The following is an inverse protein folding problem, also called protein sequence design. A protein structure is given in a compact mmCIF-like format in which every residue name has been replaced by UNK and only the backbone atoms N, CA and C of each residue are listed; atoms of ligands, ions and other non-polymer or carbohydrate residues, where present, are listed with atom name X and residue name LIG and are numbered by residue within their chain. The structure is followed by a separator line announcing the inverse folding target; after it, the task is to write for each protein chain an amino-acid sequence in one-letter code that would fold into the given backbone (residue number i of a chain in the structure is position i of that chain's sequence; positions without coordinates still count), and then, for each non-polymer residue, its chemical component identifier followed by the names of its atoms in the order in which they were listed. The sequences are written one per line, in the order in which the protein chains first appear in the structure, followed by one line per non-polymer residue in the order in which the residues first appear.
data_IF_551677612822
#
_entry.id   IF_551677612822
#
_cell.length_a   1.000
_cell.length_b   1.000
_cell.length_c   1.000
_cell.angle_alpha   90.00
_cell.angle_beta   90.00
_cell.angle_gamma   90.00
#
_symmetry.space_group_name_H-M   'P 1'
#
loop_
_entity.id
_entity.type
_entity.pdbx_description
1 polymer ?
#
# COMPACT_ATOMS: atom_id res chain seq x y z
N UNK A 1 -2.37 -0.31 3.46
CA UNK A 1 -3.49 -0.28 4.01
C UNK A 1 -3.55 1.60 4.48
N UNK A 2 -4.69 2.28 4.70
CA UNK A 2 -4.62 3.40 5.17
C UNK A 2 -4.81 2.59 7.11
N UNK A 3 -4.27 3.46 7.70
CA UNK A 3 -3.81 3.06 8.78
C UNK A 3 -4.42 4.70 9.92
N UNK A 4 -4.85 4.61 11.49
CA UNK A 4 -5.77 5.65 11.54
C UNK A 4 -4.42 6.83 11.85
N UNK A 5 -2.87 6.84 11.65
CA UNK A 5 -1.66 7.41 11.35
C UNK A 5 -1.34 8.30 10.10
N UNK A 6 -2.62 7.96 8.86
CA UNK A 6 -2.50 8.18 8.06
C UNK A 6 -3.35 9.02 7.54
N UNK A 7 -3.50 10.72 7.62
CA UNK A 7 -4.73 11.67 7.33
C UNK A 7 -4.76 11.86 5.59
N UNK A 8 -5.91 11.79 4.90
CA UNK A 8 -5.98 11.78 3.94
C UNK A 8 -4.74 11.45 2.57
N UNK A 9 -4.88 10.21 2.37
CA UNK A 9 -4.06 8.98 1.93
C UNK A 9 -4.01 9.41 0.53
N UNK A 10 -3.15 9.45 -0.49
CA UNK A 10 -3.88 10.07 -1.72
C UNK A 10 -3.37 9.13 -2.99
N UNK A 11 -2.32 7.85 -2.65
CA UNK A 11 -1.63 7.22 -3.44
C UNK A 11 -1.80 5.06 -2.63
N UNK A 12 -1.97 4.22 -3.54
CA UNK A 12 -2.31 3.28 -2.63
C UNK A 12 -1.53 2.32 -3.81
N UNK A 13 -0.72 1.57 -3.41
CA UNK A 13 0.17 0.76 -4.38
C UNK A 13 -0.02 -0.82 -3.78
N UNK A 14 -0.74 -1.94 -4.51
CA UNK A 14 -1.18 -3.48 -3.47
C UNK A 14 -0.17 -4.10 -5.35
N UNK A 15 0.74 -4.91 -4.52
CA UNK A 15 1.21 -6.33 -5.56
C UNK A 15 0.53 -7.85 -5.01
N UNK A 16 0.62 -8.30 -6.04
CA UNK A 16 -0.04 -9.83 -5.85
C UNK A 16 1.32 -10.88 -6.94
N UNK A 17 1.06 -12.26 -6.24
CA UNK A 17 2.36 -13.02 -6.53
C UNK A 17 1.68 -14.14 -6.84
N UNK A 18 1.75 -15.49 -7.14
CA UNK A 18 1.88 -16.90 -7.77
C UNK A 18 0.07 -16.79 -8.42
N UNK A 19 -1.34 -17.49 -7.12
CA UNK A 19 -2.59 -17.15 -7.67
C UNK A 19 -3.22 -16.24 -7.79
N UNK A 20 -2.78 -15.32 -6.61
CA UNK A 20 -3.59 -14.06 -6.66
C UNK A 20 -3.57 -13.53 -7.96
N UNK A 21 -4.64 -12.95 -8.42
CA UNK A 21 -4.77 -11.82 -9.52
C UNK A 21 -4.77 -10.67 -8.69
N UNK A 22 -4.66 -9.60 -9.94
CA UNK A 22 -4.97 -8.83 -9.54
C UNK A 22 -6.16 -7.70 -9.24
N UNK A 23 -6.98 -8.60 -10.05
CA UNK A 23 -8.74 -7.68 -9.78
C UNK A 23 -8.72 -8.22 -8.18
N UNK A 24 -8.35 -8.63 -6.75
CA UNK A 24 -7.88 -8.93 -5.85
C UNK A 24 -7.56 -7.26 -5.36
N UNK A 25 -6.27 -7.12 -5.91
CA UNK A 25 -5.22 -5.96 -5.83
C UNK A 25 -6.41 -4.29 -5.99
N UNK A 26 -6.84 -4.72 -7.38
CA UNK A 26 -8.07 -3.84 -7.93
C UNK A 26 -9.12 -3.50 -6.86
N UNK A 27 -9.76 -4.00 -6.03
CA UNK A 27 -10.21 -4.35 -5.09
C UNK A 27 -9.81 -3.73 -3.26
N UNK A 28 -8.75 -4.19 -3.00
CA UNK A 28 -8.18 -3.79 -1.87
C UNK A 28 -7.65 -2.20 -2.27
N UNK A 29 -7.83 -1.38 -3.48
CA UNK A 29 -7.36 -0.48 -3.52
C UNK A 29 -8.56 0.71 -3.96
N UNK A 30 -9.80 -0.01 -4.54
CA UNK A 30 -10.52 0.94 -4.67
C UNK A 30 -11.37 0.75 -3.81
N UNK A 31 -11.10 0.35 -2.08
CA UNK A 31 -11.38 0.12 -0.77
C UNK A 31 -11.04 1.41 -0.30
N UNK A 32 -9.70 1.24 -0.27
CA UNK A 32 -8.71 2.39 0.56
C UNK A 32 -9.13 3.91 -0.21
N UNK A 33 -9.06 3.72 -1.34
CA UNK A 33 -8.80 5.30 -2.01
C UNK A 33 -10.49 5.53 -1.90
N UNK A 34 -11.53 4.81 -1.79
CA UNK A 34 -13.02 5.46 -1.70
C UNK A 34 -13.20 5.95 -0.16
N UNK A 35 -12.33 5.25 1.06
CA UNK A 35 -11.96 6.16 2.17
C UNK A 35 -11.44 7.47 2.00
N UNK A 36 -10.08 7.22 1.33
CA UNK A 36 -9.77 8.72 1.61
C UNK A 36 -10.30 9.92 0.69
N UNK A 37 -10.95 9.59 -0.70
CA UNK A 37 -11.58 10.52 -1.30
C UNK A 37 -12.76 10.72 -0.50
N UNK A 38 -13.33 10.17 0.28
CA UNK A 38 -14.87 10.36 0.90
C UNK A 38 -14.26 11.24 2.02
N UNK A 39 -12.96 10.97 2.89
CA UNK A 39 -12.53 11.82 3.98
C UNK A 39 -12.75 13.36 3.47
N UNK A 40 -11.94 13.53 2.32
CA UNK A 40 -11.54 14.52 1.26
C UNK A 40 -12.88 15.26 1.16
N UNK A 41 -13.79 14.77 0.58
CA UNK A 41 -15.32 15.34 0.31
C UNK A 41 -16.44 15.61 1.80
N UNK A 42 -16.10 14.93 2.96
CA UNK A 42 -16.49 15.14 3.62
C UNK A 42 -15.72 16.78 4.31
N UNK A 43 -14.41 16.56 4.94
CA UNK A 43 -13.90 17.89 4.57
C UNK A 43 -14.69 19.33 3.95
N UNK A 44 -14.60 19.01 2.77
CA UNK A 44 -15.26 19.44 1.63
C UNK A 44 -16.37 20.36 1.87
N UNK A 45 -17.36 19.60 2.55
CA UNK A 45 -18.51 19.79 2.89
C UNK A 45 -19.37 20.36 4.12
N UNK A 46 -18.26 20.52 4.71
CA UNK A 46 -17.82 20.97 6.02
C UNK A 46 -17.91 22.88 6.17
N UNK A 47 -17.10 23.15 4.68
CA UNK A 47 -17.44 24.62 4.57
C UNK A 47 -17.68 24.64 2.75
N UNK A 48 -19.11 24.17 2.54
CA UNK A 48 -19.76 24.33 1.47
C UNK A 48 -19.32 24.05 0.20
N UNK A 49 -17.60 23.32 0.08
CA UNK A 49 -16.86 23.48 -1.04
C UNK A 49 -16.73 22.12 -1.84
N UNK A 50 -18.11 20.89 -1.36
CA UNK A 50 -17.61 20.07 -1.96
C UNK A 50 -17.62 20.13 -3.93
N UNK A 51 -18.57 21.04 -4.15
CA UNK A 51 -18.72 20.79 -5.48
C UNK A 51 -17.37 21.03 -6.60
N UNK A 52 -16.19 21.71 -5.90
CA UNK A 52 -14.49 21.76 -6.42
C UNK A 52 -14.13 20.26 -6.42
N UNK A 53 -14.59 19.19 -5.87
CA UNK A 53 -13.87 18.37 -6.16
C UNK A 53 -15.06 17.11 -6.98
N UNK A 54 -15.96 17.78 -7.42
CA UNK A 54 -17.06 16.81 -8.35
C UNK A 54 -16.26 16.32 -9.68
N UNK A 55 -16.26 14.98 -9.83
CA UNK A 55 -15.38 14.17 -10.89
C UNK A 55 -14.01 14.66 -10.85
N UNK A 56 -13.26 14.99 -10.07
CA UNK A 56 -11.88 15.45 -10.05
C UNK A 56 -11.41 14.44 -9.09
N UNK A 57 -10.12 13.85 -10.06
CA UNK A 57 -9.41 13.22 -9.54
C UNK A 57 -8.82 13.05 -8.14
N UNK A 58 -8.91 12.52 -7.41
CA UNK A 58 -8.53 12.67 -5.77
C UNK A 58 -7.30 12.07 -5.34
N UNK A 59 -7.20 10.73 -5.25
CA UNK A 59 -6.53 9.66 -5.53
C UNK A 59 -5.61 9.08 -6.67
N UNK A 60 -5.00 8.03 -6.16
CA UNK A 60 -4.74 6.97 -7.19
C UNK A 60 -4.41 5.77 -7.08
N UNK A 61 -4.38 4.80 -7.40
CA UNK A 61 -3.34 3.19 -7.38
C UNK A 61 -2.94 2.61 -8.24
N UNK A 62 -2.10 1.90 -7.59
CA UNK A 62 -1.43 0.79 -8.93
C UNK A 62 -1.53 -0.39 -8.27
N UNK A 63 -1.76 -1.14 -9.15
CA UNK A 63 -1.76 -2.58 -8.65
C UNK A 63 -1.00 -3.27 -9.56
N UNK A 64 0.21 -4.16 -9.32
CA UNK A 64 1.14 -4.79 -10.29
C UNK A 64 1.51 -6.14 -9.29
N UNK A 65 1.77 -7.12 -10.57
CA UNK A 65 2.48 -8.31 -10.30
C UNK A 65 3.79 -8.28 -11.25
N UNK A 66 4.68 -9.53 -11.20
CA UNK A 66 5.42 -9.81 -12.09
C UNK A 66 5.48 -9.63 -13.18
N UNK A 67 4.69 -9.39 -13.97
CA UNK A 67 4.70 -8.32 -14.96
C UNK A 67 3.94 -7.47 -15.71
N UNK A 68 2.64 -7.15 -14.91
CA UNK A 68 1.65 -6.07 -15.29
C UNK A 68 1.72 -5.40 -14.30
N UNK A 69 1.00 -3.97 -14.67
CA UNK A 69 0.49 -2.82 -13.75
C UNK A 69 -0.77 -2.45 -14.50
N UNK A 70 -1.32 -1.67 -13.54
CA UNK A 70 -2.89 -1.32 -13.61
C UNK A 70 -2.86 -0.24 -12.99
N UNK A 71 -3.09 1.28 -13.55
CA UNK A 71 -3.09 2.83 -12.96
C UNK A 71 -4.39 2.80 -12.98
N UNK A 72 -5.00 3.44 -11.65
CA UNK A 72 -6.32 3.98 -11.59
C UNK A 72 -6.36 5.57 -10.86
N UNK A 73 -6.94 6.33 -11.34
CA UNK A 73 -7.70 7.58 -10.43
C UNK A 73 -9.11 7.59 -10.07
N UNK A 74 -9.05 7.55 -9.00
CA UNK A 74 -9.98 7.59 -8.02
C UNK A 74 -10.89 9.14 -7.92
N UNK A 75 -12.26 8.94 -7.99
CA UNK A 75 -12.65 10.49 -8.08
C UNK A 75 -14.58 10.26 -7.44
N UNK A 76 -14.68 11.37 -6.86
CA UNK A 76 -16.29 11.67 -6.17
C UNK A 76 -17.07 11.93 -7.26
N UNK A 77 -18.48 11.55 -7.95
CA UNK A 77 -19.38 12.26 -8.33
C UNK A 77 -20.45 12.76 -7.26
N UNK A 78 -20.61 14.16 -6.71
CA UNK A 78 -21.46 14.41 -6.02
C UNK A 78 -22.66 14.98 -6.50
N UNK A 79 -23.90 14.53 -5.65
CA UNK A 79 -25.07 14.85 -6.40
C UNK A 79 -26.02 15.50 -4.70
N UNK A 80 -26.01 16.55 -4.93
CA UNK A 80 -26.54 17.04 -3.85
C UNK A 80 -26.02 16.63 -2.27
N UNK A 81 -26.88 16.07 -1.39
CA UNK A 81 -26.38 15.72 -0.09
C UNK A 81 -25.41 14.02 -0.55
N UNK A 82 -25.63 13.58 -1.72
CA UNK A 82 -25.01 12.16 -2.02
C UNK A 82 -24.20 12.68 -2.75
N UNK A 83 -23.08 11.22 -2.44
CA UNK A 83 -21.74 11.24 -3.23
C UNK A 83 -21.58 9.43 -3.55
N UNK A 84 -21.40 9.68 -4.62
CA UNK A 84 -20.70 7.92 -5.12
C UNK A 84 -19.63 8.15 -5.52
N UNK A 85 -18.95 7.24 -5.60
CA UNK A 85 -16.90 7.10 -5.54
C UNK A 85 -17.34 5.98 -7.03
N UNK A 86 -16.18 6.50 -7.72
CA UNK A 86 -15.59 5.48 -8.82
C UNK A 86 -14.07 5.44 -9.29
N UNK A 87 -13.45 4.64 -9.81
CA UNK A 87 -12.47 5.35 -10.51
C UNK A 87 -12.50 4.72 -11.95
N UNK A 88 -11.48 5.32 -12.66
CA UNK A 88 -11.27 5.48 -14.28
C UNK A 88 -9.51 4.74 -13.80
N UNK A 89 -9.74 3.89 -15.14
CA UNK A 89 -8.42 3.48 -15.96
C UNK A 89 -7.97 4.45 -16.38
N UNK A 90 -6.29 4.46 -15.92
CA UNK A 90 -5.57 5.58 -16.54
C UNK A 90 -4.67 4.80 -17.71
N UNK A 91 -4.25 3.91 -16.80
CA UNK A 91 -3.29 2.86 -18.21
C UNK A 91 -3.12 1.20 -17.15
N UNK A 92 -3.32 0.61 -18.41
CA UNK A 92 -2.90 -0.99 -17.95
C UNK A 92 -2.04 -1.24 -18.82
N UNK A 93 -0.83 -1.86 -18.71
CA UNK A 93 0.52 -2.60 -19.58
C UNK A 93 0.97 -3.59 -18.43
N UNK A 94 1.85 -4.43 -19.56
CA UNK A 94 3.20 -5.10 -19.47
C UNK A 94 4.48 -4.31 -19.67
N UNK A 95 5.18 -4.41 -18.59
CA UNK A 95 6.14 -3.70 -18.00
C UNK A 95 7.82 -4.70 -18.63
N UNK A 96 7.45 -5.87 -19.03
CA UNK A 96 8.21 -7.13 -19.57
C UNK A 96 8.32 -6.99 -21.11
N UNK A 97 6.79 -6.52 -21.41
CA UNK A 97 6.73 -6.87 -22.77
C UNK A 97 7.59 -5.60 -23.80
N UNK A 98 7.94 -5.56 -25.41
CA UNK A 98 8.39 -4.95 -26.07
C UNK A 98 9.85 -4.27 -25.47
N UNK A 99 10.41 -5.30 -25.34
CA UNK A 99 11.68 -4.86 -24.06
C UNK A 99 11.78 -4.08 -23.13
N UNK A 100 11.07 -4.11 -22.54
CA UNK A 100 10.91 -3.43 -21.41
C UNK A 100 10.06 -1.97 -21.87
N UNK A 101 9.63 -1.94 -23.27
CA UNK A 101 9.66 -0.10 -23.28
C UNK A 101 8.76 0.78 -22.26
N UNK A 102 7.98 -0.16 -21.27
CA UNK A 102 7.38 0.52 -20.64
C UNK A 102 8.06 0.45 -19.11
N UNK A 103 8.99 -0.01 -18.76
CA UNK A 103 9.42 -0.55 -17.80
C UNK A 103 9.78 0.69 -16.39
N UNK A 104 10.01 1.95 -16.78
CA UNK A 104 9.40 3.36 -16.30
C UNK A 104 8.21 4.11 -16.29
N UNK A 105 7.53 3.59 -16.25
CA UNK A 105 6.38 4.07 -16.67
C UNK A 105 5.74 4.61 -15.14
N UNK A 106 5.37 3.73 -14.66
CA UNK A 106 4.91 3.41 -13.56
C UNK A 106 5.59 4.41 -12.25
N UNK A 107 6.75 4.02 -12.47
CA UNK A 107 7.40 5.06 -11.64
C UNK A 107 8.07 6.27 -11.55
N UNK A 108 7.98 6.95 -13.39
CA UNK A 108 7.79 8.09 -13.40
C UNK A 108 6.01 8.50 -13.12
N UNK A 109 5.09 7.84 -13.32
CA UNK A 109 3.71 8.28 -12.63
C UNK A 109 3.86 8.76 -11.29
N UNK A 110 4.51 7.42 -10.53
CA UNK A 110 4.36 7.93 -8.89
C UNK A 110 5.15 8.75 -8.39
N UNK A 111 6.25 9.53 -9.69
CA UNK A 111 7.14 11.11 -9.18
C UNK A 111 6.23 11.46 -9.37
N UNK A 112 5.35 11.89 -10.30
CA UNK A 112 4.95 13.30 -10.92
C UNK A 112 3.79 12.92 -9.77
N UNK A 113 3.23 12.05 -9.09
CA UNK A 113 1.78 12.09 -7.80
C UNK A 113 2.74 12.58 -6.58
N UNK A 114 3.47 12.24 -6.70
CA UNK A 114 4.08 13.40 -5.39
C UNK A 114 4.48 14.54 -5.57
N UNK A 115 5.31 14.42 -6.97
CA UNK A 115 6.40 16.21 -6.93
C UNK A 115 5.13 17.49 -7.62
N UNK A 116 4.27 17.20 -8.35
CA UNK A 116 2.99 17.72 -8.64
C UNK A 116 1.88 18.24 -8.02
N UNK A 117 0.96 16.46 -7.78
CA UNK A 117 0.48 16.33 -7.58
C UNK A 117 -0.13 16.85 -6.43
N UNK A 118 1.16 16.11 -5.53
CA UNK A 118 0.17 15.90 -3.97
C UNK A 118 0.31 17.32 -3.41
N UNK A 119 1.35 18.05 -3.78
CA UNK A 119 2.09 19.57 -2.99
C UNK A 119 0.30 20.55 -3.35
N UNK A 120 -0.27 20.74 -4.79
CA UNK A 120 -1.14 20.92 -4.77
C UNK A 120 -2.46 20.48 -4.28
N UNK A 121 -2.69 19.27 -3.61
CA UNK A 121 -4.02 18.80 -3.19
C UNK A 121 -3.52 18.88 -1.74
N UNK A 122 -2.28 18.94 -0.95
CA UNK A 122 -1.87 19.84 0.46
C UNK A 122 -2.52 20.87 0.55
N UNK A 123 -2.25 21.99 -0.16
CA UNK A 123 -2.79 23.26 -0.60
C UNK A 123 -4.19 23.06 0.07
N UNK A 124 -4.69 22.35 -1.15
CA UNK A 124 -5.94 22.47 -1.70
C UNK A 124 -6.58 21.84 -0.03
N UNK A 125 -5.91 21.12 0.66
CA UNK A 125 -6.67 20.85 2.21
C UNK A 125 -6.82 21.58 3.05
N UNK A 126 -5.29 21.88 2.99
CA UNK A 126 -5.31 23.47 4.29
C UNK A 126 -6.44 24.38 4.30
N UNK A 127 -6.68 25.10 2.68
CA UNK A 127 -7.62 26.22 2.40
C UNK A 127 -8.72 26.08 3.25
N UNK A 128 -9.59 24.24 2.73
CA UNK A 128 -10.76 23.86 3.40
C UNK A 128 -10.72 23.84 4.81
N UNK A 129 -9.79 23.48 5.38
CA UNK A 129 -8.99 23.14 6.85
C UNK A 129 -9.40 24.75 7.65
N UNK A 130 -8.67 25.78 7.16
CA UNK A 130 -8.66 26.86 7.76
C UNK A 130 -9.69 27.89 7.45
N UNK A 131 -10.48 27.26 6.50
CA UNK A 131 -11.90 27.73 7.00
C UNK A 131 -13.23 27.11 8.15
N UNK A 132 -12.61 25.65 8.20
CA UNK A 132 -13.26 25.05 9.14
C UNK A 132 -13.52 26.11 10.59
N UNK A 133 -14.76 26.20 10.76
CA UNK A 133 -15.29 27.15 12.00
C UNK A 133 -14.85 26.69 13.55
N UNK A 134 -14.91 27.12 14.35
CA UNK A 134 -13.70 27.01 15.29
C UNK A 134 -15.12 26.06 16.75
N UNK A 135 -16.05 26.77 16.35
CA UNK A 135 -17.44 25.80 17.15
C UNK A 135 -18.03 24.69 16.41
N UNK A 136 -17.48 24.20 15.73
CA UNK A 136 -17.88 22.62 15.01
C UNK A 136 -17.09 21.67 16.02
N UNK A 137 -18.11 20.91 16.96
CA UNK A 137 -17.67 20.29 17.49
C UNK A 137 -17.43 18.62 16.39
N UNK A 138 -15.88 17.88 17.06
CA UNK A 138 -15.71 17.30 16.36
C UNK A 138 -15.82 15.63 17.43
N UNK A 139 -16.00 15.66 18.50
CA UNK A 139 -16.24 14.98 19.54
C UNK A 139 -16.84 13.29 18.76
N UNK A 140 -15.67 12.33 18.74
CA UNK A 140 -16.48 11.00 18.39
C UNK A 140 -17.02 10.63 20.14
N UNK A 141 -18.10 10.50 20.31
CA UNK A 141 -18.76 9.32 21.52
C UNK A 141 -18.42 8.04 21.41
N UNK A 142 -17.84 7.72 22.91
CA UNK A 142 -16.51 6.91 22.78
C UNK A 142 -17.89 5.72 22.58
N UNK A 143 -17.19 4.86 21.65
CA UNK A 143 -17.89 3.48 21.35
C UNK A 143 -17.78 2.62 22.86
N UNK A 144 -18.88 2.71 23.85
CA UNK A 144 -19.00 2.22 24.64
C UNK A 144 -18.35 0.53 24.60
N UNK A 145 -17.07 0.18 25.42
CA UNK A 145 -16.49 -0.78 24.91
C UNK A 145 -17.54 -1.92 25.74
N UNK A 146 -18.70 -1.96 25.75
CA UNK A 146 -19.92 -3.33 26.26
C UNK A 146 -20.39 -4.18 25.12
N UNK A 147 -19.90 -4.04 23.90
CA UNK A 147 -20.41 -4.89 23.04
C UNK A 147 -19.32 -5.69 23.14
N UNK A 148 -19.11 -7.03 23.22
CA UNK A 148 -18.12 -7.82 24.05
C UNK A 148 -16.92 -8.79 22.38
N UNK A 149 -16.61 -7.47 21.45
CA UNK A 149 -15.67 -7.93 20.70
C UNK A 149 -14.21 -8.57 21.11
N UNK A 150 -13.74 -8.27 22.16
CA UNK A 150 -12.49 -9.17 22.62
C UNK A 150 -12.65 -10.12 23.30
N UNK A 151 -13.72 -11.30 23.04
CA UNK A 151 -13.45 -12.63 23.05
C UNK A 151 -13.14 -13.18 21.61
N UNK A 152 -13.99 -13.14 20.75
CA UNK A 152 -13.86 -13.43 19.59
C UNK A 152 -12.29 -13.31 18.32
N UNK A 153 -11.47 -12.37 18.93
CA UNK A 153 -10.24 -11.87 18.77
C UNK A 153 -9.37 -12.68 18.91
N UNK A 154 -9.23 -13.61 20.16
CA UNK A 154 -8.01 -13.93 20.82
C UNK A 154 -7.89 -15.65 20.65
N UNK A 155 -10.12 -15.82 20.31
CA UNK A 155 -10.19 -17.15 20.09
C UNK A 155 -9.32 -17.92 18.83
N UNK A 156 -9.01 -16.95 17.50
CA UNK A 156 -8.61 -17.49 16.23
C UNK A 156 -6.82 -17.26 16.23
N UNK A 157 -6.57 -16.68 17.24
CA UNK A 157 -4.89 -16.76 17.39
C UNK A 157 -4.30 -17.50 18.08
N UNK A 158 -5.06 -18.40 19.32
CA UNK A 158 -4.66 -19.26 20.38
C UNK A 158 -4.46 -21.05 20.01
N UNK A 159 -5.56 -21.10 18.51
CA UNK A 159 -5.88 -22.47 18.27
C UNK A 159 -4.92 -22.57 16.59
N UNK A 160 -3.65 -22.15 16.63
CA UNK A 160 -2.86 -22.29 15.85
C UNK A 160 -1.54 -22.75 16.53
N UNK A 161 -0.97 -23.01 17.52
CA UNK A 161 0.05 -23.97 18.29
C UNK A 161 -0.41 -25.18 19.32
N UNK A 162 -0.48 -26.44 18.21
CA UNK A 162 -0.03 -27.33 19.19
C UNK A 162 0.45 -28.13 18.21
N UNK A 163 2.35 -28.55 18.51
CA UNK A 163 2.65 -29.71 18.20
C UNK A 163 2.23 -31.05 18.66
N UNK A 164 2.30 -31.73 17.73
CA UNK A 164 2.51 -33.37 18.30
C UNK A 164 3.74 -33.75 19.04
N UNK A 165 3.74 -34.16 20.47
CA UNK A 165 5.04 -35.29 20.48
C UNK A 165 4.81 -36.55 19.85
N UNK A 166 7.01 -36.47 19.97
CA UNK A 166 6.76 -37.87 19.30
C UNK A 166 6.05 -39.06 20.16
N UNK A 167 6.19 -40.37 18.78
CA UNK A 167 6.12 -41.22 19.38
C UNK A 167 7.08 -42.39 18.40
N UNK A 168 7.94 -42.94 19.16
CA UNK A 168 9.19 -43.88 18.75
C UNK A 168 8.25 -44.79 18.01
N UNK A 169 9.20 -45.30 16.69
CA UNK A 169 8.78 -46.79 16.24
C UNK A 169 10.23 -46.94 15.16
N UNK A 170 11.01 -47.59 16.06
CA UNK A 170 12.34 -48.03 14.94
C UNK A 170 11.78 -48.92 14.00
N UNK A 171 12.50 -48.48 12.22
CA UNK A 171 13.04 -49.87 12.10
C UNK A 171 14.22 -49.66 11.03
N UNK A 172 15.18 -49.52 11.31
CA UNK A 172 16.39 -49.55 10.38
C UNK A 172 16.29 -49.43 8.42
N UNK A 173 17.63 -48.12 8.64
CA UNK A 173 18.60 -49.06 7.65
C UNK A 173 18.29 -48.29 6.00
N UNK A 174 19.35 -47.83 5.92
CA UNK A 174 20.09 -47.70 4.72
C UNK A 174 20.01 -45.92 3.39
N UNK A 175 21.10 -45.24 3.56
CA UNK A 175 22.05 -44.83 1.99
C UNK A 175 21.26 -43.97 1.52
N UNK A 176 21.98 -42.51 0.89
CA UNK A 176 22.44 -42.02 0.47
C UNK A 176 21.93 -41.07 -0.64
N UNK A 177 22.70 -39.86 -0.78
CA UNK A 177 22.96 -38.95 -2.08
C UNK A 177 21.80 -38.19 -2.38
N UNK A 178 22.22 -36.47 -2.68
CA UNK A 178 21.90 -35.33 -3.12
C UNK A 178 20.71 -35.03 -3.92
N UNK A 179 20.32 -33.70 -3.83
CA UNK A 179 21.40 -32.38 -3.97
C UNK A 179 20.93 -31.46 -3.55
N UNK A 180 21.79 -30.46 -3.27
CA UNK A 180 21.21 -29.16 -2.94
C UNK A 180 20.55 -28.31 -4.10
N UNK A 181 19.77 -27.18 -3.62
CA UNK A 181 19.02 -26.27 -4.43
C UNK A 181 19.29 -24.94 -3.30
N UNK A 182 20.00 -23.84 -3.88
CA UNK A 182 20.46 -22.68 -2.78
C UNK A 182 19.21 -21.76 -3.02
N UNK A 183 18.54 -21.23 -2.19
CA UNK A 183 17.52 -19.99 -2.69
C UNK A 183 18.65 -18.69 -2.11
N UNK A 184 18.54 -17.51 -2.76
CA UNK A 184 19.24 -16.58 -2.05
C UNK A 184 18.68 -15.50 -1.54
N UNK A 185 18.21 -15.45 -0.54
CA UNK A 185 17.83 -14.42 0.26
C UNK A 185 18.71 -13.24 0.54
N UNK A 186 17.40 -12.40 0.14
CA UNK A 186 18.56 -10.70 0.12
C UNK A 186 17.74 -10.05 1.14
N UNK A 187 18.81 -10.22 2.55
CA UNK A 187 19.15 -9.26 3.59
C UNK A 187 19.89 -7.87 3.69
N UNK A 188 19.72 -7.20 3.91
CA UNK A 188 20.12 -5.74 4.33
C UNK A 188 21.45 -5.89 5.65
N UNK A 189 22.29 -5.67 5.59
CA UNK A 189 22.74 -5.17 7.11
C UNK A 189 23.55 -4.19 6.73
N UNK A 190 23.57 -3.07 7.63
CA UNK A 190 24.11 -2.06 7.69
C UNK A 190 24.83 -2.24 8.91
N UNK A 191 26.28 -1.49 8.61
CA UNK A 191 26.96 -0.61 9.50
C UNK A 191 28.39 -1.87 9.96
N UNK A 192 28.95 -1.80 9.30
CA UNK A 192 30.64 -2.07 10.44
C UNK A 192 31.66 -1.44 9.97
N UNK A 193 33.04 -0.72 10.11
CA UNK A 193 33.54 0.26 9.56
C UNK A 193 35.30 -0.42 9.57
N UNK A 194 35.58 -0.27 7.98
CA UNK A 194 37.14 0.27 8.43
C UNK A 194 38.15 -0.73 8.47
N UNK A 195 38.84 -1.02 6.76
CA UNK A 195 40.63 -1.03 6.91
C UNK A 195 40.68 -1.25 5.86
N UNK A 196 41.46 0.58 5.13
CA UNK A 196 42.29 0.18 3.46
C UNK A 196 43.42 -0.70 3.15
N UNK A 197 43.18 -1.57 2.21
CA UNK A 197 44.92 -1.91 2.02
C UNK A 197 45.71 -0.75 1.84
N UNK A 198 46.86 -1.37 1.71
CA UNK A 198 48.73 -0.89 2.05
C UNK A 198 49.08 -1.29 0.34
N UNK A 199 49.04 -0.76 -0.29
CA UNK A 199 49.87 -0.61 -1.51
C UNK A 199 51.47 -0.91 -1.68
N UNK A 200 51.94 -2.23 -1.91
CA UNK A 200 53.32 -2.70 -2.16
C UNK A 200 53.64 -2.14 -3.40
N UNK A 201 55.16 -1.07 -3.38
CA UNK A 201 56.03 -0.38 -4.54
C UNK A 201 56.65 -2.16 -5.35
N UNK A 202 56.34 -2.23 -6.43
CA UNK A 202 57.29 -3.12 -7.32
C UNK A 202 58.80 -1.89 -7.49
N UNK A 203 59.83 -2.82 -7.44
CA UNK A 203 61.22 -2.28 -7.20
C UNK A 203 61.45 -3.07 -8.74
N UNK A 204 62.36 -2.73 -9.90
CA UNK A 204 62.79 -2.88 -11.23
C UNK A 204 63.81 -3.83 -10.59
N UNK A 205 63.71 -4.71 -11.22
CA UNK A 205 65.01 -5.22 -12.08
C UNK A 205 64.48 -6.51 -13.02
#
# INVERSE_FOLDING_TARGET
MATYYIYFPFLTCEVKCGAAALDIADRQNAYSMTLAVRATIELFRLVGREMELHRKILAFSISHDHTSVRIYGHYPVVDGKDTKYYRHPIHKFDFTALDGKEKWTAYKFTRNVYEVRMPNHFKRLCSAIDQIPADLDFSVPQLSQSVGLSQDLERHSLSRSSQPASQSQEFSRQSAEVARETTPNTSFTSRGVSKRPRKRLAAEE
#
